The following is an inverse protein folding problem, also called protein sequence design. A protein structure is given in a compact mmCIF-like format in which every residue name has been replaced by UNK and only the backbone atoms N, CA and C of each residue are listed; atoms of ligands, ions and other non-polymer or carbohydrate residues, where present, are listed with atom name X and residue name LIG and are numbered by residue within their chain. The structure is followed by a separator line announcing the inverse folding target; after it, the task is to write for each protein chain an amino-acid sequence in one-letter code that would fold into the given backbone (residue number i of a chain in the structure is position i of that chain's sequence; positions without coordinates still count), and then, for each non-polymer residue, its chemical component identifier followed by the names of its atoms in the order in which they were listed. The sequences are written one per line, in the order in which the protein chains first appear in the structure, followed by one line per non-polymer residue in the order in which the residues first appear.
data_IF_206557009507
#
_entry.id   IF_206557009507
#
_cell.length_a   1.000
_cell.length_b   1.000
_cell.length_c   1.000
_cell.angle_alpha   90.00
_cell.angle_beta   90.00
_cell.angle_gamma   90.00
#
_symmetry.space_group_name_H-M   'P 1'
#
loop_
_entity.id
_entity.type
_entity.pdbx_description
1 polymer ?
#
# COMPACT_ATOMS: atom_id res chain seq x y z
N UNK A 1 -19.59 9.68 0.35
CA UNK A 1 -19.43 10.59 1.51
C UNK A 1 -17.78 10.39 2.30
N UNK A 2 -16.98 9.91 2.04
CA UNK A 2 -16.11 8.93 2.82
C UNK A 2 -14.85 9.56 3.10
N UNK A 3 -14.74 10.78 2.77
CA UNK A 3 -13.62 11.76 3.28
C UNK A 3 -13.89 12.90 3.65
N UNK A 4 -15.65 13.36 3.85
CA UNK A 4 -15.81 14.35 4.31
C UNK A 4 -15.71 14.54 5.85
N UNK A 5 -14.10 14.72 6.29
CA UNK A 5 -13.57 15.55 7.02
C UNK A 5 -14.08 17.28 5.98
N UNK A 6 -15.15 17.90 6.61
CA UNK A 6 -14.98 18.88 6.12
C UNK A 6 -13.93 19.69 6.25
N UNK A 7 -13.47 21.20 5.54
CA UNK A 7 -12.28 21.88 5.48
C UNK A 7 -13.06 22.95 6.76
N UNK A 8 -13.75 23.03 7.36
CA UNK A 8 -14.76 22.98 8.70
C UNK A 8 -13.74 22.25 10.02
N UNK A 9 -14.13 21.30 9.83
CA UNK A 9 -13.66 20.41 11.15
C UNK A 9 -11.84 19.85 10.92
N UNK A 10 -11.43 20.30 9.40
CA UNK A 10 -9.72 20.24 9.78
C UNK A 10 -9.76 21.69 10.46
N UNK A 11 -10.18 22.78 9.98
CA UNK A 11 -9.89 23.34 11.22
C UNK A 11 -10.19 23.58 12.79
N UNK A 12 -11.25 23.32 12.90
CA UNK A 12 -12.32 23.14 14.53
C UNK A 12 -11.42 21.92 15.06
N UNK A 13 -10.75 21.32 14.32
CA UNK A 13 -9.57 20.58 15.61
C UNK A 13 -8.14 20.77 15.73
N UNK A 14 -8.20 22.22 15.19
CA UNK A 14 -6.69 23.45 15.77
C UNK A 14 -7.06 23.77 16.92
N UNK A 15 -8.42 23.87 17.21
CA UNK A 15 -9.15 24.46 18.89
C UNK A 15 -8.94 23.08 19.89
N UNK A 16 -8.35 23.19 20.76
CA UNK A 16 -8.17 21.68 21.53
C UNK A 16 -9.41 21.32 22.33
N UNK A 17 -10.62 22.14 23.00
CA UNK A 17 -11.60 21.91 23.28
C UNK A 17 -12.50 20.99 21.97
N UNK A 18 -12.77 21.38 20.88
CA UNK A 18 -13.42 21.08 19.88
C UNK A 18 -13.08 19.49 19.71
N UNK A 19 -11.50 19.30 19.65
CA UNK A 19 -11.11 18.11 19.22
C UNK A 19 -11.33 16.86 20.10
N UNK A 20 -11.09 17.63 21.40
CA UNK A 20 -11.70 16.39 22.38
C UNK A 20 -13.33 16.09 22.23
N UNK A 21 -14.12 16.82 22.29
CA UNK A 21 -15.54 16.54 21.78
C UNK A 21 -15.80 16.20 20.87
N UNK A 22 -15.19 15.96 19.71
CA UNK A 22 -15.22 15.48 18.46
C UNK A 22 -14.62 14.22 17.95
N UNK A 23 -13.85 13.71 18.83
CA UNK A 23 -12.62 12.50 19.10
C UNK A 23 -13.98 11.08 18.78
N UNK A 24 -14.84 10.69 20.32
CA UNK A 24 -15.90 10.00 20.45
C UNK A 24 -16.59 10.00 18.99
N UNK A 25 -16.76 10.56 18.45
CA UNK A 25 -18.00 10.64 17.12
C UNK A 25 -16.68 10.59 16.18
N UNK A 26 -15.84 10.88 15.71
CA UNK A 26 -15.12 10.63 14.73
C UNK A 26 -14.28 9.15 15.17
N UNK A 27 -14.18 8.58 15.95
CA UNK A 27 -13.85 7.19 16.16
C UNK A 27 -14.44 6.03 16.12
N UNK A 28 -16.34 7.07 16.45
CA UNK A 28 -17.41 6.15 15.93
C UNK A 28 -17.80 5.94 14.70
N UNK A 29 -17.41 7.29 13.33
CA UNK A 29 -17.61 6.87 12.69
C UNK A 29 -16.65 6.13 11.41
N UNK A 30 -15.13 6.31 11.94
CA UNK A 30 -14.24 5.33 11.42
C UNK A 30 -14.53 3.96 11.77
N UNK A 31 -14.73 3.49 13.16
CA UNK A 31 -15.71 1.82 13.25
C UNK A 31 -16.42 1.35 11.74
N UNK A 32 -17.72 2.25 12.02
CA UNK A 32 -18.54 2.32 10.72
C UNK A 32 -17.98 1.94 9.55
N UNK A 33 -17.12 3.01 8.78
CA UNK A 33 -16.53 2.95 8.10
C UNK A 33 -15.42 1.63 6.91
N UNK A 34 -14.48 1.19 8.83
CA UNK A 34 -14.00 -0.31 8.90
C UNK A 34 -14.98 -0.99 8.59
N UNK A 35 -16.18 -1.33 8.94
CA UNK A 35 -16.60 -2.41 9.20
C UNK A 35 -17.15 -2.63 7.83
N UNK A 36 -17.32 -1.49 7.54
CA UNK A 36 -18.19 -1.61 5.66
C UNK A 36 -16.89 -1.38 4.59
N UNK A 37 -15.82 -1.61 4.91
CA UNK A 37 -14.79 -2.06 4.11
C UNK A 37 -14.42 -3.32 4.13
N UNK A 38 -14.27 -3.92 5.46
CA UNK A 38 -14.17 -5.37 5.70
C UNK A 38 -15.43 -6.08 5.04
N UNK A 39 -16.83 -5.72 5.10
CA UNK A 39 -18.26 -6.36 4.31
C UNK A 39 -17.65 -6.45 3.07
N UNK A 40 -17.46 -5.23 2.28
CA UNK A 40 -17.03 -4.98 1.14
C UNK A 40 -15.35 -5.86 0.72
N UNK A 41 -14.33 -6.68 1.63
CA UNK A 41 -13.55 -7.06 0.96
C UNK A 41 -13.57 -8.35 1.06
N UNK A 42 -14.50 -9.05 2.38
CA UNK A 42 -14.86 -10.31 2.48
C UNK A 42 -15.65 -10.65 1.29
N UNK A 43 -16.69 -9.91 0.65
CA UNK A 43 -17.32 -10.22 -0.70
C UNK A 43 -16.73 -10.44 -1.93
N UNK A 44 -15.54 -9.15 -2.15
CA UNK A 44 -15.07 -8.87 -3.57
C UNK A 44 -13.64 -9.36 -3.30
N UNK A 45 -13.26 -9.71 -2.40
CA UNK A 45 -11.82 -9.84 -2.25
C UNK A 45 -10.86 -10.53 -3.36
N UNK A 46 -11.30 -11.91 -3.61
CA UNK A 46 -10.91 -12.89 -4.47
C UNK A 46 -11.29 -13.12 -5.74
N UNK A 47 -12.25 -11.71 -6.64
CA UNK A 47 -12.36 -11.29 -7.15
C UNK A 47 -12.22 -10.68 -8.11
N UNK A 48 -11.44 -9.62 -7.07
CA UNK A 48 -10.22 -8.14 -7.43
C UNK A 48 -9.12 -8.69 -7.56
N UNK A 49 -8.52 -9.73 -6.59
CA UNK A 49 -7.21 -10.28 -6.59
C UNK A 49 -7.09 -11.05 -8.17
N UNK A 50 -8.19 -11.70 -8.63
CA UNK A 50 -8.14 -12.69 -9.80
C UNK A 50 -8.43 -11.76 -10.84
N UNK A 51 -8.86 -10.77 -10.99
CA UNK A 51 -9.16 -9.91 -11.90
C UNK A 51 -7.31 -9.07 -12.32
N UNK A 52 -6.81 -8.13 -11.09
CA UNK A 52 -6.02 -7.90 -11.12
C UNK A 52 -4.46 -8.56 -11.85
N UNK A 53 -4.60 -9.90 -10.98
CA UNK A 53 -2.98 -10.54 -11.37
C UNK A 53 -3.80 -11.34 -12.73
N UNK A 54 -5.18 -11.88 -13.24
CA UNK A 54 -4.75 -12.33 -14.28
C UNK A 54 -4.57 -11.15 -15.55
N UNK A 55 -4.99 -9.94 -15.50
CA UNK A 55 -5.10 -8.73 -16.00
C UNK A 55 -3.16 -8.82 -16.39
N UNK A 56 -2.61 -8.22 -15.30
CA UNK A 56 -0.98 -7.93 -15.25
C UNK A 56 -0.72 -8.95 -16.18
N UNK A 57 -0.87 -10.49 -16.01
CA UNK A 57 -0.11 -11.37 -16.81
C UNK A 57 -0.74 -12.03 -17.53
N UNK A 58 -1.61 -11.74 -18.47
CA UNK A 58 -2.05 -11.53 -19.89
C UNK A 58 -0.67 -10.17 -21.00
N UNK A 59 -0.94 -9.32 -19.98
CA UNK A 59 0.05 -8.47 -20.33
C UNK A 59 1.26 -8.35 -20.38
N UNK A 60 1.98 -9.94 -20.01
CA UNK A 60 3.34 -10.00 -19.84
C UNK A 60 3.85 -9.23 -18.61
N UNK A 61 3.33 -8.65 -17.63
CA UNK A 61 3.81 -7.79 -16.30
C UNK A 61 3.88 -9.05 -15.68
N UNK A 62 5.70 -8.61 -15.14
CA UNK A 62 5.50 -9.54 -13.70
C UNK A 62 5.18 -8.49 -12.03
N UNK A 63 4.49 -9.51 -11.73
CA UNK A 63 3.92 -8.95 -10.36
C UNK A 63 4.00 -9.72 -9.28
N UNK A 64 4.04 -9.57 -8.18
CA UNK A 64 4.25 -10.91 -7.10
C UNK A 64 3.53 -10.60 -5.55
N UNK A 65 3.28 -11.05 -5.08
CA UNK A 65 2.51 -10.62 -3.61
C UNK A 65 3.71 -9.90 -2.56
N UNK A 66 2.88 -8.85 -2.13
CA UNK A 66 4.24 -8.07 -1.16
C UNK A 66 3.39 -7.91 0.20
N UNK A 67 4.39 -7.30 1.16
CA UNK A 67 3.89 -6.86 2.22
C UNK A 67 2.84 -7.66 2.89
N UNK A 68 1.32 -7.03 3.33
CA UNK A 68 0.74 -7.64 4.16
C UNK A 68 -0.09 -8.91 3.30
N UNK A 69 -0.46 -8.78 2.03
CA UNK A 69 -0.61 -9.77 0.99
C UNK A 69 -0.18 -11.14 1.33
N UNK A 70 1.35 -10.90 0.91
CA UNK A 70 2.39 -11.97 0.84
C UNK A 70 2.59 -12.65 2.30
N UNK A 71 2.75 -11.69 3.74
CA UNK A 71 2.77 -12.18 4.45
C UNK A 71 1.42 -13.14 4.95
N UNK A 72 0.06 -12.74 4.71
CA UNK A 72 -1.56 -13.11 4.41
C UNK A 72 -0.96 -14.66 4.14
N UNK A 73 -0.81 -14.65 2.49
CA UNK A 73 -0.42 -15.92 2.06
C UNK A 73 0.71 -17.23 2.32
N UNK A 74 1.75 -16.67 2.86
CA UNK A 74 2.62 -17.40 3.74
C UNK A 74 2.50 -17.62 4.87
N UNK A 75 1.41 -17.38 5.95
CA UNK A 75 1.43 -17.28 7.08
C UNK A 75 0.60 -17.47 7.67
N UNK A 76 -0.75 -16.85 7.67
CA UNK A 76 -2.23 -17.64 7.44
C UNK A 76 -2.76 -18.49 6.27
N UNK A 77 -2.14 -18.59 4.98
CA UNK A 77 -2.93 -19.54 4.24
C UNK A 77 -3.60 -18.16 3.53
N UNK A 78 -3.97 -17.43 3.59
CA UNK A 78 -5.27 -16.33 3.31
C UNK A 78 -4.78 -15.15 3.83
N UNK A 79 -6.12 -13.87 3.10
CA UNK A 79 -5.41 -12.29 3.34
C UNK A 79 -5.56 -12.45 4.99
N UNK A 80 -4.88 -11.47 5.61
CA UNK A 80 -4.74 -11.11 7.04
C UNK A 80 -6.30 -10.68 7.26
N UNK A 81 -6.67 -10.91 8.47
CA UNK A 81 -7.89 -10.74 9.48
C UNK A 81 -8.59 -10.10 8.89
N UNK A 82 -7.79 -8.77 9.68
CA UNK A 82 -7.81 -7.34 9.70
C UNK A 82 -7.30 -6.60 8.62
N UNK A 83 -7.00 -7.02 7.41
CA UNK A 83 -6.20 -6.02 6.64
C UNK A 83 -7.32 -5.89 5.48
N UNK A 84 -7.54 -4.71 5.04
CA UNK A 84 -8.94 -4.85 4.16
C UNK A 84 -8.07 -4.40 2.20
N UNK A 85 -6.73 -4.11 2.39
CA UNK A 85 -6.40 -4.06 0.81
C UNK A 85 -5.72 -5.17 0.40
N UNK A 86 -4.98 -4.91 -0.59
CA UNK A 86 -4.17 -6.02 -1.69
C UNK A 86 -2.84 -5.79 -1.93
N UNK A 87 -1.56 -5.92 -1.67
CA UNK A 87 -0.60 -5.18 -2.12
C UNK A 87 0.71 -6.57 -3.00
N UNK A 88 0.81 -5.89 -3.91
CA UNK A 88 1.77 -5.97 -4.97
C UNK A 88 2.95 -5.41 -5.53
N UNK A 89 3.70 -5.95 -5.53
CA UNK A 89 5.14 -5.78 -5.99
C UNK A 89 5.42 -5.46 -7.57
N UNK A 90 5.94 -4.71 -8.37
CA UNK A 90 5.76 -4.83 -9.80
C UNK A 90 7.67 -4.06 -9.74
N UNK A 91 7.64 -4.43 -10.83
CA UNK A 91 9.12 -3.44 -11.02
C UNK A 91 8.83 -2.16 -11.51
N UNK A 92 9.66 -1.15 -11.55
CA UNK A 92 9.31 0.40 -11.34
C UNK A 92 9.45 0.59 -13.55
N UNK A 93 9.95 -0.56 -13.69
CA UNK A 93 10.17 -0.08 -15.76
C UNK A 93 8.92 -0.10 -16.15
N UNK A 94 7.92 -1.08 -15.42
CA UNK A 94 6.70 -1.15 -15.19
C UNK A 94 5.12 -0.66 -14.81
N UNK A 95 5.45 0.49 -14.62
CA UNK A 95 5.11 1.83 -14.08
C UNK A 95 3.80 2.30 -14.85
N UNK A 96 4.11 2.96 -16.29
CA UNK A 96 3.19 3.31 -17.11
C UNK A 96 2.77 2.13 -17.76
N UNK A 97 2.95 1.15 -18.09
CA UNK A 97 2.00 -0.11 -18.33
C UNK A 97 0.71 -0.49 -17.39
N UNK A 98 1.19 -0.16 -15.73
CA UNK A 98 0.62 -0.68 -15.20
C UNK A 98 -0.47 0.22 -15.19
N UNK A 99 -0.25 1.46 -14.76
CA UNK A 99 -1.22 2.69 -14.90
C UNK A 99 -1.98 3.04 -16.00
N UNK A 100 -1.92 2.84 -17.34
CA UNK A 100 -2.30 2.52 -18.70
C UNK A 100 -3.32 1.67 -18.51
N UNK A 101 -3.00 0.17 -18.13
CA UNK A 101 -3.85 -1.09 -17.95
C UNK A 101 -5.20 -0.31 -17.07
N UNK A 102 -4.18 -0.16 -15.82
CA UNK A 102 -6.03 -0.10 -14.93
C UNK A 102 -6.78 1.16 -15.20
N UNK A 103 -6.19 2.36 -15.89
CA UNK A 103 -7.07 3.62 -16.59
C UNK A 103 -8.28 2.59 -17.60
N UNK A 104 -7.56 1.72 -18.08
CA UNK A 104 -8.37 0.54 -19.73
C UNK A 104 -8.98 -0.16 -19.20
N UNK A 105 -8.99 -0.71 -18.09
CA UNK A 105 -9.68 -1.51 -17.71
C UNK A 105 -11.09 -1.62 -16.28
N UNK A 106 -11.22 0.23 -15.87
CA UNK A 106 -12.58 -0.23 -15.20
C UNK A 106 -11.85 -0.05 -13.54
N UNK A 107 -10.18 -0.33 -13.48
CA UNK A 107 -9.78 0.44 -12.23
C UNK A 107 -9.85 1.86 -11.76
N UNK A 108 -10.49 2.60 -10.05
CA UNK A 108 -10.58 4.11 -9.98
C UNK A 108 -9.24 4.01 -9.39
N UNK A 109 -8.39 5.18 -9.97
CA UNK A 109 -7.73 5.61 -9.11
C UNK A 109 -7.91 6.70 -7.74
N UNK A 110 -6.96 5.57 -6.86
CA UNK A 110 -7.52 6.63 -5.51
C UNK A 110 -6.32 7.58 -5.04
N UNK A 111 -5.35 6.81 -5.06
CA UNK A 111 -3.56 7.83 -4.82
C UNK A 111 -2.66 7.48 -5.39
N UNK A 112 -1.62 8.69 -5.33
CA UNK A 112 -0.22 8.19 -6.43
C UNK A 112 0.46 8.81 -5.18
N UNK A 113 1.73 8.23 -4.92
CA UNK A 113 2.62 9.07 -4.22
C UNK A 113 4.13 8.51 -5.04
N UNK A 114 4.83 9.83 -4.96
CA UNK A 114 6.07 9.55 -5.80
C UNK A 114 7.06 10.39 -5.55
N UNK A 115 8.11 10.28 -5.69
CA UNK A 115 9.57 11.64 -5.13
C UNK A 115 9.25 12.36 -6.68
N UNK A 116 10.10 13.29 -6.31
CA UNK A 116 10.03 14.39 -7.55
C UNK A 116 11.03 14.21 -8.21
N UNK A 117 10.83 14.06 -9.64
CA UNK A 117 11.81 13.84 -10.35
C UNK A 117 11.73 13.01 -11.37
N UNK A 118 10.52 12.01 -10.78
CA UNK A 118 9.53 10.79 -11.36
C UNK A 118 10.56 9.77 -11.90
N UNK A 119 11.62 9.35 -11.65
CA UNK A 119 12.77 8.34 -11.51
C UNK A 119 12.84 7.49 -10.90
N UNK A 120 12.14 7.11 -9.75
CA UNK A 120 12.12 6.28 -8.78
C UNK A 120 11.10 6.48 -7.54
N UNK A 121 10.86 5.68 -6.53
CA UNK A 121 9.82 5.85 -5.42
C UNK A 121 8.48 5.92 -5.91
N UNK A 122 7.82 5.07 -6.28
CA UNK A 122 6.22 5.05 -6.97
C UNK A 122 5.77 4.55 -5.99
N UNK A 123 4.48 4.33 -5.87
CA UNK A 123 2.86 3.95 -5.28
C UNK A 123 1.68 4.31 -6.03
N UNK A 124 0.69 3.05 -6.60
CA UNK A 124 -0.18 3.42 -6.88
C UNK A 124 -1.19 2.71 -6.06
N UNK A 125 -2.45 3.38 -5.76
CA UNK A 125 -3.53 2.99 -4.88
C UNK A 125 -5.09 2.95 -6.21
N UNK A 126 -5.64 2.04 -6.64
CA UNK A 126 -6.50 1.51 -7.53
C UNK A 126 -7.58 1.01 -6.27
N UNK A 127 -9.07 1.23 -6.78
CA UNK A 127 -10.06 0.69 -6.47
C UNK A 127 -10.81 -0.03 -6.95
N UNK A 128 -11.22 -1.11 -7.21
CA UNK A 128 -12.21 -1.98 -7.84
C UNK A 128 -13.02 -2.62 -6.94
N UNK A 129 -14.74 -2.79 -7.39
CA UNK A 129 -15.71 -3.08 -6.60
C UNK A 129 -15.76 -3.47 -5.29
N UNK A 130 -15.62 -2.03 -5.01
CA UNK A 130 -14.83 -1.25 -3.76
C UNK A 130 -13.93 -1.84 -2.60
N UNK A 131 -12.93 -2.85 -3.20
CA UNK A 131 -11.80 -3.14 -2.15
C UNK A 131 -10.25 -2.43 -3.19
N UNK A 132 -9.51 -1.56 -2.15
CA UNK A 132 -8.66 -1.28 -2.59
C UNK A 132 -7.38 -2.04 -2.73
N UNK A 133 -6.43 -1.85 -3.69
CA UNK A 133 -5.38 -2.39 -3.53
C UNK A 133 -4.45 -1.47 -4.23
N UNK A 134 -2.90 -1.75 -3.81
CA UNK A 134 -1.45 -1.02 -3.83
C UNK A 134 -0.41 -1.50 -4.71
N UNK A 135 0.45 -0.97 -5.56
CA UNK A 135 1.44 -1.43 -5.83
C UNK A 135 2.73 -0.22 -5.79
N UNK A 136 3.36 -1.38 -5.14
CA UNK A 136 4.61 -0.44 -4.64
C UNK A 136 5.68 -1.24 -6.06
N UNK A 137 6.78 -0.24 -5.97
CA UNK A 137 7.34 -0.41 -7.84
C UNK A 137 9.13 -0.42 -6.83
N UNK A 138 9.58 -1.31 -7.45
CA UNK A 138 10.80 -1.60 -6.54
C UNK A 138 12.51 -1.71 -7.92
N UNK A 139 12.93 -1.19 -7.51
CA UNK A 139 14.42 -0.91 -8.43
C UNK A 139 15.67 -2.01 -7.59
N UNK A 140 16.19 -2.13 -8.50
CA UNK A 140 18.02 -2.41 -8.29
C UNK A 140 18.72 -1.11 -8.20
N UNK A 141 19.47 -0.88 -7.06
CA UNK A 141 20.01 0.15 -7.36
C UNK A 141 21.88 -0.18 -7.35
N UNK A 142 22.14 -1.56 -7.29
CA UNK A 142 23.46 -2.25 -7.62
C UNK A 142 23.33 -3.54 -7.91
N UNK A 143 24.44 -4.36 -8.22
CA UNK A 143 24.85 -5.75 -7.96
C UNK A 143 24.31 -7.10 -7.18
N UNK A 144 23.24 -6.29 -6.05
CA UNK A 144 23.65 -7.34 -4.84
C UNK A 144 21.69 -7.73 -5.58
N UNK A 145 21.65 -9.11 -4.83
CA UNK A 145 20.26 -9.59 -4.62
C UNK A 145 18.96 -8.57 -3.57
N UNK A 146 19.49 -7.51 -3.06
CA UNK A 146 18.35 -6.26 -2.69
C UNK A 146 17.59 -5.80 -4.04
N UNK A 147 16.70 -5.42 -3.87
CA UNK A 147 14.95 -4.48 -4.12
C UNK A 147 14.91 -3.65 -3.66
N UNK A 148 14.81 -2.52 -3.56
CA UNK A 148 14.30 -1.27 -3.37
C UNK A 148 12.93 -0.61 -3.90
N UNK A 149 12.30 -0.29 -2.54
CA UNK A 149 11.00 0.25 -3.01
C UNK A 149 10.92 1.09 -1.62
N UNK A 150 9.80 2.69 -2.21
CA UNK A 150 9.51 3.06 -1.17
C UNK A 150 8.33 3.30 -0.46
N UNK A 151 7.69 4.06 0.83
CA UNK A 151 6.85 3.69 1.30
C UNK A 151 6.45 5.64 1.48
N UNK A 152 5.45 5.79 1.71
CA UNK A 152 4.98 7.42 1.80
C UNK A 152 3.64 7.75 2.98
N UNK A 153 3.69 8.48 3.35
CA UNK A 153 3.03 8.96 4.54
C UNK A 153 2.54 10.70 4.07
N UNK A 154 1.32 10.69 4.44
CA UNK A 154 0.95 12.46 4.17
C UNK A 154 0.96 13.21 5.40
N UNK A 155 1.66 14.20 5.64
CA UNK A 155 2.47 14.93 6.61
C UNK A 155 0.75 14.96 7.28
N UNK A 156 0.76 14.76 8.68
CA UNK A 156 -0.12 14.81 10.02
C UNK A 156 -0.94 16.33 9.16
N UNK A 157 -0.59 17.25 9.22
CA UNK A 157 -0.91 19.07 9.36
C UNK A 157 -1.42 19.37 7.97
N UNK A 158 -1.67 18.81 7.63
CA UNK A 158 -1.88 19.25 5.64
C UNK A 158 -3.55 18.72 5.49
N UNK A 159 -4.41 20.20 4.49
CA UNK A 159 -5.62 19.11 4.21
C UNK A 159 -5.27 18.30 3.09
N UNK A 160 -6.26 17.56 3.26
CA UNK A 160 -6.41 16.86 2.05
C UNK A 160 -7.22 17.00 1.00
N UNK A 161 -6.66 17.58 -0.29
CA UNK A 161 -7.35 17.87 -1.11
C UNK A 161 -7.73 17.01 -2.32
N UNK A 162 -8.51 16.97 -3.04
CA UNK A 162 -8.19 15.91 -4.67
C UNK A 162 -7.53 16.91 -5.56
N UNK A 163 -7.14 16.20 -6.67
CA UNK A 163 -6.46 16.49 -7.70
C UNK A 163 -5.28 17.38 -7.56
N UNK A 164 -4.75 17.79 -6.75
CA UNK A 164 -3.55 18.78 -6.34
C UNK A 164 -2.62 18.23 -5.79
N UNK A 165 -1.02 18.03 -5.69
CA UNK A 165 0.53 17.89 -5.26
C UNK A 165 0.32 18.41 -4.03
N UNK A 166 0.21 17.51 -3.20
CA UNK A 166 0.59 17.99 -1.56
C UNK A 166 2.21 16.73 -1.14
N UNK A 167 2.61 17.79 0.10
CA UNK A 167 3.54 17.04 0.53
C UNK A 167 3.63 15.55 0.84
N UNK A 168 4.29 14.54 0.64
CA UNK A 168 4.64 13.47 1.51
C UNK A 168 5.83 13.13 2.09
N UNK A 169 5.97 12.32 3.48
CA UNK A 169 6.99 11.80 3.87
C UNK A 169 7.57 10.84 3.14
N UNK A 170 8.69 10.36 2.90
CA UNK A 170 8.84 9.41 2.42
C UNK A 170 9.96 8.20 3.44
N UNK A 171 9.89 6.95 3.10
CA UNK A 171 11.02 6.11 3.66
C UNK A 171 11.93 5.40 2.27
N UNK A 172 12.68 5.10 2.21
CA UNK A 172 13.50 3.88 1.65
C UNK A 172 13.33 2.11 2.33
N UNK A 173 12.37 1.63 1.51
CA UNK A 173 12.86 -0.05 2.35
C UNK A 173 13.79 -0.59 1.07
N UNK A 174 14.50 -0.95 1.61
CA UNK A 174 15.58 -2.53 1.32
C UNK A 174 15.22 -4.01 1.89
N UNK A 175 14.39 -4.44 0.50
CA UNK A 175 14.30 -6.07 0.86
C UNK A 175 15.77 -7.03 0.20
N UNK A 176 15.93 -8.45 0.80
CA UNK A 176 16.90 -9.14 -0.33
C UNK A 176 15.70 -10.20 -0.82
N UNK A 177 15.91 -9.84 -2.63
CA UNK A 177 15.15 -10.84 -3.24
C UNK A 177 16.06 -11.70 -4.21
N UNK A 178 16.06 -12.99 -3.93
CA UNK A 178 17.00 -13.68 -4.92
C UNK A 178 16.20 -14.19 -5.90
N UNK A 179 15.36 -13.71 -6.10
CA UNK A 179 14.50 -13.93 -7.75
C UNK A 179 13.19 -14.25 -6.80
N UNK A 180 12.13 -15.27 -7.97
CA UNK A 180 11.06 -15.52 -7.53
C UNK A 180 10.49 -16.83 -7.59
N UNK A 181 9.63 -17.27 -7.28
CA UNK A 181 8.76 -18.68 -7.03
C UNK A 181 7.58 -18.86 -7.19
N UNK A 182 6.96 -19.70 -7.71
CA UNK A 182 5.59 -19.51 -7.87
C UNK A 182 5.06 -20.66 -6.90
N UNK A 183 3.50 -19.98 -6.51
CA UNK A 183 2.43 -20.44 -5.34
C UNK A 183 1.05 -20.14 -5.65
N UNK A 184 0.66 -21.20 -5.07
CA UNK A 184 -0.88 -21.30 -5.82
C UNK A 184 -1.68 -20.25 -4.08
N UNK A 185 -2.33 -19.01 -4.60
CA UNK A 185 -2.68 -18.20 -3.73
C UNK A 185 -4.37 -18.22 -4.57
N UNK A 186 -5.44 -18.26 -3.75
CA UNK A 186 -6.73 -18.19 -3.99
C UNK A 186 -7.61 -18.70 -5.66
N UNK A 187 -6.80 -19.79 -5.77
CA UNK A 187 -7.08 -20.51 -6.92
C UNK A 187 -6.15 -20.03 -8.09
N UNK A 188 -5.00 -19.18 -8.05
CA UNK A 188 -4.21 -18.81 -8.69
C UNK A 188 -3.22 -18.95 -8.65
N UNK A 189 -2.14 -19.28 -9.90
CA UNK A 189 -0.59 -19.02 -9.79
C UNK A 189 0.09 -18.05 -9.71
N UNK A 190 0.55 -17.68 -8.57
CA UNK A 190 1.16 -16.08 -8.39
C UNK A 190 2.81 -15.93 -8.39
N UNK A 191 3.18 -15.07 -8.25
CA UNK A 191 4.88 -14.90 -8.14
C UNK A 191 5.01 -14.59 -6.38
N UNK A 192 6.10 -15.32 -5.63
CA UNK A 192 6.18 -14.36 -4.42
C UNK A 192 8.36 -14.29 -4.67
N UNK A 193 8.57 -14.04 -3.41
CA UNK A 193 10.17 -13.58 -3.48
C UNK A 193 10.49 -14.99 -2.94
N UNK A 194 11.42 -16.18 -4.03
CA UNK A 194 12.30 -17.15 -3.78
C UNK A 194 12.16 -17.63 -2.47
N UNK A 195 13.55 -16.56 -1.45
CA UNK A 195 13.77 -16.40 -0.04
C UNK A 195 12.68 -15.70 0.60
N UNK A 196 11.34 -16.40 0.50
CA UNK A 196 9.99 -15.38 1.14
C UNK A 196 10.05 -15.15 2.67
N UNK A 197 10.73 -16.14 3.61
CA UNK A 197 10.84 -15.95 4.73
C UNK A 197 12.05 -14.56 5.30
N UNK A 198 13.31 -14.98 4.41
CA UNK A 198 14.03 -13.86 4.92
C UNK A 198 13.69 -12.59 4.09
N UNK A 199 13.17 -12.51 3.38
CA UNK A 199 12.09 -11.49 3.20
C UNK A 199 10.98 -10.61 3.62
N UNK A 200 10.17 -11.81 4.35
CA UNK A 200 8.94 -11.25 5.51
C UNK A 200 10.01 -10.85 6.57
N UNK A 201 11.32 -11.57 6.84
CA UNK A 201 11.68 -10.89 8.53
C UNK A 201 12.53 -10.03 7.98
N UNK A 202 12.67 -9.36 6.83
CA UNK A 202 13.22 -7.84 6.22
C UNK A 202 12.22 -6.98 6.99
N UNK A 203 10.83 -7.12 6.48
CA UNK A 203 9.66 -6.30 6.95
C UNK A 203 9.52 -6.61 8.05
N UNK A 204 9.45 -7.17 8.36
CA UNK A 204 8.02 -7.79 9.74
C UNK A 204 9.51 -8.77 11.39
N UNK A 205 10.18 -8.21 11.14
CA UNK A 205 11.27 -8.93 11.57
C UNK A 205 11.45 -10.60 12.38
N UNK A 206 11.84 -11.20 13.24
CA UNK A 206 12.03 -12.54 13.34
C UNK A 206 10.75 -13.36 14.07
N UNK A 207 10.08 -12.32 14.30
CA UNK A 207 8.91 -12.59 15.24
C UNK A 207 7.24 -12.48 14.13
N UNK A 208 8.05 -12.31 12.71
CA UNK A 208 6.37 -12.40 11.75
C UNK A 208 5.25 -13.43 11.50
N UNK A 209 6.11 -14.57 11.67
CA UNK A 209 5.02 -16.11 11.94
C UNK A 209 4.30 -15.74 13.16
N UNK A 210 4.21 -15.19 14.18
CA UNK A 210 2.96 -15.08 15.29
C UNK A 210 2.37 -13.61 14.97
N UNK A 211 1.46 -13.40 15.14
CA UNK A 211 0.55 -12.19 14.96
C UNK A 211 0.62 -11.38 15.71
N UNK A 212 0.86 -10.02 15.35
CA UNK A 212 1.12 -8.98 16.48
C UNK A 212 0.17 -7.51 15.89
N UNK A 213 -0.86 -7.42 17.09
CA UNK A 213 -2.09 -5.88 16.85
C UNK A 213 -1.78 -5.06 17.05
N UNK A 214 -0.43 -5.52 17.79
CA UNK A 214 0.16 -4.14 17.90
C UNK A 214 1.40 -3.54 17.58
N UNK A 215 2.00 -4.23 15.80
CA UNK A 215 3.18 -4.04 15.00
C UNK A 215 2.02 -2.32 14.60
N UNK A 216 3.46 -1.79 14.59
CA UNK A 216 3.72 -0.65 13.46
C UNK A 216 4.64 -0.55 12.39
N UNK A 217 4.56 -0.84 11.34
CA UNK A 217 5.43 -0.71 10.49
C UNK A 217 6.00 0.39 10.23
N UNK A 218 6.08 2.06 11.10
CA UNK A 218 6.92 3.02 10.98
C UNK A 218 7.94 2.99 11.68
N UNK A 219 7.46 2.24 12.67
CA UNK A 219 8.40 2.34 14.35
C UNK A 219 9.53 0.44 14.27
N UNK A 220 8.70 -0.27 13.79
CA UNK A 220 9.07 -1.78 13.90
C UNK A 220 9.26 -2.64 12.70
N UNK A 221 9.41 -1.53 11.60
CA UNK A 221 9.99 -2.47 10.61
C UNK A 221 11.40 -2.19 10.31
N UNK A 222 12.06 -3.08 10.33
CA UNK A 222 14.01 -3.21 10.42
C UNK A 222 14.64 -2.27 9.49
N UNK A 223 13.82 -2.70 8.33
CA UNK A 223 14.34 -2.29 6.76
C UNK A 223 14.38 -0.92 6.17
N UNK A 224 13.35 -0.38 7.11
CA UNK A 224 13.33 1.49 6.77
C UNK A 224 14.00 2.43 7.11
N UNK A 225 14.60 2.89 6.09
CA UNK A 225 14.90 4.41 6.21
C UNK A 225 14.70 5.87 5.86
N UNK A 226 14.27 6.77 6.95
CA UNK A 226 13.03 7.68 6.49
C UNK A 226 14.23 8.98 5.90
N UNK A 227 13.74 9.94 5.32
CA UNK A 227 14.06 10.74 4.98
C UNK A 227 13.43 12.82 4.84
N UNK A 228 14.04 13.40 5.48
CA UNK A 228 13.20 14.58 5.64
C UNK A 228 12.74 15.38 3.99
N UNK A 229 11.82 16.06 4.25
CA UNK A 229 11.61 17.10 2.94
C UNK A 229 12.70 17.76 2.24
N UNK A 230 13.50 17.70 2.92
CA UNK A 230 14.99 18.61 2.06
C UNK A 230 16.22 17.66 1.42
N UNK A 231 16.27 16.40 2.17
CA UNK A 231 16.68 14.91 1.57
C UNK A 231 16.20 14.94 0.05
N UNK A 232 14.79 14.53 0.32
CA UNK A 232 14.44 13.85 -0.92
C UNK A 232 13.02 14.57 -0.71
N UNK A 233 12.54 15.11 -2.00
CA UNK A 233 11.24 15.65 -1.46
C UNK A 233 10.25 15.06 -2.56
N UNK A 234 9.37 14.32 -2.03
CA UNK A 234 8.07 13.55 -2.17
C UNK A 234 6.54 13.93 -1.72
N UNK A 235 5.92 13.59 -2.71
CA UNK A 235 4.67 14.24 -3.27
C UNK A 235 3.45 13.01 -3.19
N UNK A 236 2.08 13.23 -2.70
CA UNK A 236 1.15 12.35 -2.88
C UNK A 236 0.12 13.35 -4.18
N UNK A 237 -0.98 12.57 -4.46
CA UNK A 237 -2.32 13.09 -5.25
C UNK A 237 -3.14 12.29 -5.00
N UNK A 238 -4.22 12.78 -4.62
CA UNK A 238 -5.27 12.24 -4.08
C UNK A 238 -6.25 11.93 -5.18
N UNK A 239 -7.31 11.03 -5.77
CA UNK A 239 -7.92 10.91 -6.94
C UNK A 239 -9.21 10.89 -6.18
N UNK A 240 -9.54 10.36 -5.40
CA UNK A 240 -10.52 9.75 -4.64
C UNK A 240 -10.97 9.15 -3.44
#
# INVERSE_FOLDING_TARGET
MRFFITKTLFYLKKCYLFKIMLEPFLSYHRKLVIAEEKVKFLENSDVVFNTVIQLLKKNGIHVWLDFGTLLGAYRDSDFIKNDFDMDFGAFGTDYDKIKTLMQENGFTSVREFFIAGHEYGRELTYRYKDVNFDFFFYYKKDDTDNLYTYTFSCPPNILLEKGIELPAIVAEIKTPCKGFTEMNFKNTIVQIPANTDEYLKANYGEGYMTPDPNFNYVTDSPNLTWYSQEEISAKCIIYN
#
